data_IF_404937920875
#
_entry.id   IF_404937920875
#
_cell.length_a   1.000
_cell.length_b   1.000
_cell.length_c   1.000
_cell.angle_alpha   90.00
_cell.angle_beta   90.00
_cell.angle_gamma   90.00
#
_symmetry.space_group_name_H-M   'P 1'
#
loop_
_entity.id
_entity.type
_entity.pdbx_description
1 polymer ?
#
# COMPACT_ATOMS: atom_id res chain seq x y z
N UNK A 1 2.74 53.81 -30.92
CA UNK A 1 2.84 53.34 -29.23
C UNK A 1 2.56 51.82 -29.29
N UNK A 2 3.90 51.20 -28.89
CA UNK A 2 3.11 50.11 -28.27
C UNK A 2 3.63 49.87 -27.12
N UNK A 3 2.62 49.42 -25.96
CA UNK A 3 2.75 49.50 -24.60
C UNK A 3 2.79 47.93 -24.92
N UNK A 4 4.44 46.92 -24.24
CA UNK A 4 4.47 45.77 -23.80
C UNK A 4 4.64 45.69 -22.65
N UNK A 5 3.43 44.78 -21.85
CA UNK A 5 3.26 44.50 -20.53
C UNK A 5 4.02 42.92 -20.46
N UNK A 6 5.28 42.73 -19.36
CA UNK A 6 6.01 41.58 -19.22
C UNK A 6 5.20 40.99 -18.02
N UNK A 7 4.49 39.88 -17.78
CA UNK A 7 4.37 39.20 -16.51
C UNK A 7 5.08 38.27 -16.39
N UNK A 8 6.09 38.17 -15.17
CA UNK A 8 6.65 37.41 -14.99
C UNK A 8 6.21 36.09 -13.57
N UNK A 9 6.12 34.96 -14.34
CA UNK A 9 5.78 34.27 -12.84
C UNK A 9 6.55 33.44 -12.30
N UNK A 10 7.21 33.33 -11.29
CA UNK A 10 7.82 31.88 -10.85
C UNK A 10 6.92 31.00 -9.60
N UNK A 11 6.90 29.88 -9.51
CA UNK A 11 6.30 28.89 -8.68
C UNK A 11 6.91 28.05 -8.58
N UNK A 12 7.93 27.43 -7.17
CA UNK A 12 8.46 26.30 -6.41
C UNK A 12 8.11 26.10 -5.46
N UNK A 13 6.92 24.39 -5.96
CA UNK A 13 5.89 23.76 -4.82
C UNK A 13 7.10 22.52 -4.54
N UNK A 14 7.76 21.93 -3.10
CA UNK A 14 8.15 21.14 -2.77
C UNK A 14 7.20 20.45 -1.36
N UNK A 15 6.78 18.88 -1.74
CA UNK A 15 5.89 18.37 -0.80
C UNK A 15 6.52 17.37 -0.89
N UNK A 16 6.70 17.05 0.50
CA UNK A 16 7.31 15.40 1.32
C UNK A 16 6.06 14.83 1.94
N UNK A 17 5.98 13.94 1.92
CA UNK A 17 4.63 12.68 3.12
C UNK A 17 6.05 11.66 3.16
N UNK A 18 5.50 11.07 4.44
CA UNK A 18 6.09 10.29 5.01
C UNK A 18 4.84 9.20 6.05
N UNK A 19 5.04 7.62 5.15
CA UNK A 19 3.93 7.61 5.76
C UNK A 19 4.75 5.86 6.73
N UNK A 20 4.77 5.90 7.93
CA UNK A 20 5.24 4.86 8.62
C UNK A 20 4.44 3.79 9.34
N UNK A 21 4.69 2.81 9.29
CA UNK A 21 4.06 1.52 9.50
C UNK A 21 4.59 0.40 10.40
N UNK A 22 4.53 0.13 11.81
CA UNK A 22 5.66 -0.58 12.22
C UNK A 22 4.82 -1.64 13.06
N UNK A 23 4.49 -2.77 12.52
CA UNK A 23 3.56 -3.67 13.19
C UNK A 23 4.59 -4.54 14.42
N UNK A 24 4.36 -5.05 15.56
CA UNK A 24 4.91 -5.54 16.38
C UNK A 24 4.22 -6.86 17.12
N UNK A 25 5.34 -8.47 16.67
CA UNK A 25 4.76 -9.43 16.85
C UNK A 25 5.61 -9.86 17.57
N UNK A 26 4.89 -10.83 18.77
CA UNK A 26 5.80 -11.56 19.50
C UNK A 26 5.28 -13.08 19.15
N UNK A 27 6.39 -14.01 19.38
CA UNK A 27 6.19 -15.06 19.04
C UNK A 27 7.26 -16.31 20.13
N UNK A 28 6.50 -17.46 19.85
CA UNK A 28 7.75 -18.53 20.68
C UNK A 28 9.06 -19.04 19.54
N UNK A 29 9.84 -19.48 20.07
CA UNK A 29 10.79 -19.50 19.28
C UNK A 29 10.73 -21.02 18.73
N UNK A 30 10.44 -20.63 17.06
CA UNK A 30 10.21 -22.01 16.27
C UNK A 30 8.84 -22.28 15.70
N UNK A 31 7.86 -20.87 16.33
CA UNK A 31 6.53 -20.90 16.04
C UNK A 31 6.39 -19.81 15.30
N UNK A 32 5.53 -20.14 14.23
CA UNK A 32 5.41 -19.10 13.57
C UNK A 32 3.96 -18.31 13.80
N UNK A 33 3.86 -16.50 13.72
CA UNK A 33 2.74 -15.89 13.83
C UNK A 33 2.47 -14.78 12.91
N UNK A 34 1.71 -14.08 12.46
CA UNK A 34 1.28 -13.14 11.19
C UNK A 34 0.24 -12.30 11.70
N UNK A 35 0.39 -11.23 11.19
CA UNK A 35 -0.50 -10.19 11.86
C UNK A 35 -1.25 -9.27 10.47
N UNK A 36 -2.58 -9.52 10.23
CA UNK A 36 -3.17 -8.99 8.91
C UNK A 36 -3.63 -7.62 9.36
N UNK A 37 -3.51 -6.27 9.05
CA UNK A 37 -4.30 -4.86 8.91
C UNK A 37 -4.89 -4.77 7.58
N UNK A 38 -5.99 -4.94 6.97
CA UNK A 38 -6.47 -4.71 6.06
C UNK A 38 -8.28 -4.18 6.00
N UNK A 39 -8.33 -3.11 5.07
CA UNK A 39 -9.58 -2.34 4.68
C UNK A 39 -9.96 -2.94 3.57
N UNK A 40 -11.30 -3.31 3.87
CA UNK A 40 -12.26 -3.91 3.05
C UNK A 40 -13.00 -2.76 2.43
N UNK A 41 -12.70 -2.38 0.79
CA UNK A 41 -13.86 -1.56 0.11
C UNK A 41 -14.44 -2.45 -0.76
N UNK A 42 -16.16 -1.97 -0.95
CA UNK A 42 -17.09 -2.59 -1.55
C UNK A 42 -16.93 -2.01 -3.34
N UNK A 43 -17.06 -2.66 -4.28
CA UNK A 43 -17.46 -2.27 -5.64
C UNK A 43 -18.08 -2.89 -6.25
N UNK A 44 -18.95 -2.47 -7.33
CA UNK A 44 -19.77 -3.03 -8.04
C UNK A 44 -19.13 -4.00 -9.14
N UNK A 45 -18.78 -5.10 -8.91
CA UNK A 45 -18.26 -6.37 -9.56
C UNK A 45 -18.48 -6.72 -11.31
N UNK A 46 -20.11 -7.02 -10.83
CA UNK A 46 -20.72 -7.20 -12.01
C UNK A 46 -21.94 -6.86 -12.13
N UNK A 47 -23.03 -6.77 -13.15
CA UNK A 47 -24.68 -6.28 -12.98
C UNK A 47 -24.91 -7.56 -14.05
N UNK A 48 -26.15 -7.99 -13.18
CA UNK A 48 -26.71 -8.91 -13.90
C UNK A 48 -27.95 -8.30 -14.35
N UNK A 49 -28.36 -8.58 -15.46
CA UNK A 49 -29.40 -7.86 -16.35
C UNK A 49 -30.71 -8.32 -15.97
N UNK A 50 -31.97 -7.50 -15.72
CA UNK A 50 -32.76 -8.18 -14.91
C UNK A 50 -34.16 -7.33 -15.91
N UNK A 51 -34.54 -8.38 -16.67
CA UNK A 51 -36.18 -7.54 -17.82
C UNK A 51 -37.05 -7.98 -17.20
N UNK A 52 -38.14 -6.56 -17.62
CA UNK A 52 -39.61 -6.82 -17.85
C UNK A 52 -40.06 -6.24 -18.77
N UNK A 53 -41.90 -6.26 -19.13
CA UNK A 53 -42.45 -5.81 -19.89
C UNK A 53 -42.27 -4.38 -20.31
N UNK A 54 -41.28 -4.52 -22.15
CA UNK A 54 -40.47 -3.22 -22.34
C UNK A 54 -39.65 -2.70 -21.24
N UNK A 55 -39.01 -3.24 -20.39
CA UNK A 55 -38.04 -2.33 -19.73
C UNK A 55 -37.11 -3.35 -18.93
N UNK A 56 -35.84 -2.73 -19.01
CA UNK A 56 -34.47 -3.72 -18.19
C UNK A 56 -33.62 -2.44 -17.07
N UNK A 57 -33.36 -3.28 -15.98
CA UNK A 57 -32.67 -2.51 -15.44
C UNK A 57 -31.52 -3.49 -15.04
N UNK A 58 -30.24 -2.99 -14.23
CA UNK A 58 -29.02 -4.11 -14.10
C UNK A 58 -29.05 -3.82 -12.18
N UNK A 59 -29.64 -5.53 -12.16
CA UNK A 59 -28.90 -5.68 -10.54
C UNK A 59 -27.47 -5.73 -10.21
N UNK A 60 -26.75 -4.59 -9.52
CA UNK A 60 -25.28 -4.88 -9.13
C UNK A 60 -24.79 -5.86 -8.27
N UNK A 61 -24.16 -6.68 -8.40
CA UNK A 61 -23.37 -7.94 -8.15
C UNK A 61 -21.80 -7.23 -7.29
N UNK A 62 -22.16 -6.53 -5.78
CA UNK A 62 -21.08 -6.22 -5.18
C UNK A 62 -19.48 -6.98 -5.21
N UNK A 63 -18.53 -6.64 -5.18
CA UNK A 63 -17.66 -7.83 -4.98
C UNK A 63 -16.76 -6.73 -4.17
N UNK A 64 -15.66 -7.04 -3.01
CA UNK A 64 -14.89 -6.78 -1.98
C UNK A 64 -13.56 -6.74 -2.43
N UNK A 65 -12.36 -5.90 -2.55
CA UNK A 65 -11.52 -5.74 -2.10
C UNK A 65 -10.60 -4.72 -1.05
N UNK A 66 -9.18 -5.83 -0.66
CA UNK A 66 -8.49 -5.46 0.57
C UNK A 66 -7.56 -4.53 0.21
N UNK A 67 -7.51 -3.41 0.92
CA UNK A 67 -6.59 -3.00 1.01
C UNK A 67 -5.67 -2.96 2.22
N UNK A 68 -4.39 -2.92 2.48
CA UNK A 68 -3.82 -3.09 3.50
C UNK A 68 -2.62 -4.14 3.21
N UNK A 69 -1.90 -4.66 4.80
CA UNK A 69 -0.58 -5.48 4.73
C UNK A 69 -0.90 -6.70 5.27
N UNK A 70 -0.29 -7.88 5.19
CA UNK A 70 0.00 -9.00 6.12
C UNK A 70 1.55 -8.83 6.25
N UNK A 71 1.91 -9.22 7.35
CA UNK A 71 3.00 -9.63 7.68
C UNK A 71 3.42 -10.88 8.47
N UNK A 72 3.35 -12.06 7.99
CA UNK A 72 3.61 -13.59 8.81
C UNK A 72 5.47 -13.58 8.76
N UNK A 73 5.14 -14.28 10.16
CA UNK A 73 6.63 -14.40 10.29
C UNK A 73 7.15 -15.69 11.12
N UNK A 74 7.76 -16.67 10.57
CA UNK A 74 8.67 -17.93 11.25
C UNK A 74 9.99 -17.21 12.49
N UNK A 75 10.34 -17.13 13.23
CA UNK A 75 11.58 -16.95 13.67
C UNK A 75 12.57 -18.11 14.58
N UNK A 76 13.83 -18.60 14.41
CA UNK A 76 14.36 -19.38 15.25
C UNK A 76 15.43 -18.94 15.90
N UNK A 77 15.65 -18.51 17.12
CA UNK A 77 17.04 -18.02 18.24
C UNK A 77 18.21 -19.07 17.87
N UNK A 78 19.37 -18.31 17.53
CA UNK A 78 20.39 -19.25 17.88
C UNK A 78 21.11 -19.66 18.85
N UNK A 79 21.88 -20.78 19.10
CA UNK A 79 22.17 -21.38 20.15
C UNK A 79 23.04 -20.16 20.97
N UNK A 80 23.83 -19.48 20.50
CA UNK A 80 24.23 -18.31 21.58
C UNK A 80 23.64 -17.28 21.91
N UNK A 81 22.11 -17.12 21.48
CA UNK A 81 21.27 -16.12 21.82
C UNK A 81 21.68 -14.57 21.02
N UNK A 82 22.48 -14.91 19.97
CA UNK A 82 23.08 -13.64 19.43
C UNK A 82 22.51 -12.72 18.18
N UNK A 83 21.64 -14.02 17.67
CA UNK A 83 21.41 -13.85 16.02
C UNK A 83 19.72 -14.03 16.06
N UNK A 84 18.46 -13.81 15.35
CA UNK A 84 17.58 -14.65 15.05
C UNK A 84 17.60 -14.74 13.68
N UNK A 85 17.40 -16.30 13.25
CA UNK A 85 16.96 -16.71 11.97
C UNK A 85 15.63 -16.05 11.84
N UNK A 86 15.25 -15.82 10.74
CA UNK A 86 13.74 -15.06 10.40
C UNK A 86 13.33 -15.41 8.72
N UNK A 87 12.19 -16.30 8.60
CA UNK A 87 11.88 -15.94 7.38
C UNK A 87 10.35 -15.45 7.37
N UNK A 88 10.31 -14.30 6.45
CA UNK A 88 9.71 -13.52 7.07
C UNK A 88 8.61 -13.29 5.12
N UNK A 89 7.45 -13.04 5.37
CA UNK A 89 6.38 -13.16 4.43
C UNK A 89 5.78 -12.09 4.19
N UNK A 90 5.87 -10.71 3.80
CA UNK A 90 5.12 -9.33 3.56
C UNK A 90 4.39 -9.23 2.54
N UNK A 91 3.14 -9.06 2.92
CA UNK A 91 2.25 -8.77 1.99
C UNK A 91 2.08 -7.14 1.99
N UNK A 92 1.69 -6.05 1.02
CA UNK A 92 1.19 -5.18 1.12
C UNK A 92 0.44 -4.66 -0.14
N UNK A 93 -1.05 -4.36 0.00
CA UNK A 93 -1.66 -4.06 -0.87
C UNK A 93 -2.43 -2.06 -1.02
N UNK A 94 -1.81 -1.28 -1.53
CA UNK A 94 -2.27 -0.09 -1.50
C UNK A 94 -2.89 0.23 -2.59
N UNK A 95 -2.99 1.82 -2.45
CA UNK A 95 -3.64 3.09 -3.91
C UNK A 95 -4.51 2.08 -4.69
N UNK A 96 -5.54 1.71 -3.94
CA UNK A 96 -6.49 0.75 -4.59
C UNK A 96 -7.49 2.19 -5.27
N UNK A 97 -7.79 2.00 -6.72
CA UNK A 97 -8.56 2.81 -7.22
C UNK A 97 -9.41 2.05 -8.56
N UNK A 98 -10.57 2.81 -8.76
CA UNK A 98 -11.81 2.10 -9.39
C UNK A 98 -11.67 3.11 -10.71
N UNK A 99 -11.67 2.23 -12.07
CA UNK A 99 -11.58 2.23 -12.95
C UNK A 99 -13.23 1.87 -13.78
N UNK A 100 -13.93 3.39 -13.88
CA UNK A 100 -15.73 2.57 -14.14
C UNK A 100 -15.74 2.56 -15.40
N UNK A 101 -16.68 1.09 -16.30
CA UNK A 101 -16.79 0.76 -17.30
C UNK A 101 -18.51 1.17 -17.35
N UNK A 102 -19.02 1.74 -18.39
CA UNK A 102 -20.44 1.86 -18.32
C UNK A 102 -20.65 0.44 -19.61
N UNK A 103 -21.60 -0.18 -18.83
CA UNK A 103 -22.43 -1.35 -19.91
C UNK A 103 -23.70 -1.04 -19.94
N UNK A 104 -24.14 -1.17 -21.42
CA UNK A 104 -25.94 -0.78 -22.18
C UNK A 104 -26.07 -2.30 -21.64
N UNK A 105 -27.69 -2.08 -21.72
CA UNK A 105 -28.48 -3.31 -21.99
C UNK A 105 -29.48 -3.14 -22.80
N UNK A 106 -30.17 -3.76 -23.44
CA UNK A 106 -31.61 -3.17 -24.02
C UNK A 106 -32.63 -4.61 -23.77
N UNK A 107 -33.38 -4.12 -23.21
CA UNK A 107 -34.69 -4.01 -23.19
C UNK A 107 -35.95 -3.79 -24.18
N UNK A 108 -36.49 -5.38 -25.18
CA UNK A 108 -37.63 -5.74 -26.22
C UNK A 108 -38.52 -6.18 -25.80
N UNK A 109 -39.83 -5.61 -26.61
CA UNK A 109 -41.07 -5.75 -26.49
C UNK A 109 -41.43 -6.92 -27.68
N UNK A 110 -41.32 -7.85 -27.24
CA UNK A 110 -42.23 -9.06 -28.43
C UNK A 110 -43.42 -8.70 -28.59
N UNK A 111 -44.12 -7.77 -29.44
CA UNK A 111 -45.26 -7.37 -29.81
C UNK A 111 -45.71 -6.86 -31.12
N UNK A 112 -46.14 -7.84 -31.80
CA UNK A 112 -46.73 -7.27 -33.22
C UNK A 112 -46.52 -6.59 -34.22
N UNK A 113 -44.56 -6.20 -34.23
CA UNK A 113 -44.39 -5.59 -35.54
C UNK A 113 -43.97 -4.18 -34.98
N UNK A 114 -44.64 -3.48 -33.48
CA UNK A 114 -44.10 -1.78 -33.11
C UNK A 114 -43.12 -1.80 -31.87
N UNK A 115 -42.93 -3.10 -31.62
CA UNK A 115 -42.01 -3.26 -29.98
C UNK A 115 -40.81 -1.97 -29.77
N UNK A 116 -41.50 -1.34 -28.65
CA UNK A 116 -40.53 -0.31 -27.91
C UNK A 116 -39.30 -0.55 -27.57
N UNK A 117 -38.12 -0.66 -28.30
CA UNK A 117 -36.79 -1.39 -27.32
C UNK A 117 -36.49 0.12 -25.90
N UNK A 118 -36.36 -0.62 -24.76
CA UNK A 118 -35.48 0.67 -24.02
C UNK A 118 -34.15 0.21 -23.70
N UNK A 119 -33.52 1.02 -23.93
CA UNK A 119 -31.89 1.01 -23.84
C UNK A 119 -31.90 1.05 -22.03
N UNK A 120 -30.87 0.58 -21.21
CA UNK A 120 -30.73 0.89 -20.19
C UNK A 120 -29.40 0.68 -19.50
N UNK A 121 -28.14 1.56 -18.88
CA UNK A 121 -26.88 1.59 -18.25
C UNK A 121 -26.67 1.41 -17.01
N UNK A 122 -25.73 0.81 -17.21
CA UNK A 122 -25.33 0.03 -15.63
C UNK A 122 -23.40 1.07 -15.67
N UNK A 123 -22.96 0.47 -14.71
CA UNK A 123 -21.39 0.86 -14.53
C UNK A 123 -20.74 -0.27 -13.91
N UNK A 124 -19.74 -1.14 -14.22
CA UNK A 124 -19.28 -1.87 -13.01
C UNK A 124 -17.85 -1.19 -12.69
N UNK A 125 -17.27 -1.51 -11.82
CA UNK A 125 -15.93 -1.03 -11.46
C UNK A 125 -14.85 -2.11 -11.87
N UNK A 126 -13.78 -1.49 -12.06
CA UNK A 126 -12.94 -2.26 -12.45
C UNK A 126 -11.62 -2.00 -10.93
N UNK A 127 -11.32 -2.61 -10.16
CA UNK A 127 -10.28 -1.94 -9.08
C UNK A 127 -8.86 -2.44 -9.52
N UNK A 128 -7.93 -1.28 -9.46
CA UNK A 128 -6.70 -1.37 -9.84
C UNK A 128 -5.90 -1.08 -8.25
N UNK A 129 -4.82 -1.88 -7.74
CA UNK A 129 -4.40 -1.39 -6.73
C UNK A 129 -2.82 -2.03 -6.80
N UNK A 130 -1.70 -1.08 -5.71
CA UNK A 130 -0.49 -1.58 -5.70
C UNK A 130 0.01 -2.70 -5.08
N UNK A 131 0.56 -3.81 -5.32
CA UNK A 131 0.87 -4.79 -4.95
C UNK A 131 2.14 -4.66 -4.23
N UNK A 132 3.18 -4.70 -3.15
CA UNK A 132 4.55 -5.07 -2.82
C UNK A 132 4.45 -6.56 -2.29
N UNK A 133 5.49 -7.70 -2.44
CA UNK A 133 5.44 -8.96 -1.83
C UNK A 133 6.92 -9.09 -1.64
N UNK A 134 7.21 -9.68 -0.22
CA UNK A 134 8.54 -9.89 0.05
C UNK A 134 8.50 -11.70 0.43
N UNK A 135 9.25 -12.48 0.38
CA UNK A 135 9.53 -13.65 1.02
C UNK A 135 10.82 -13.74 0.86
N UNK A 136 11.39 -13.43 1.95
CA UNK A 136 13.33 -13.88 2.33
C UNK A 136 13.54 -14.41 3.69
N UNK A 137 14.17 -15.26 3.67
CA UNK A 137 15.22 -15.39 4.82
C UNK A 137 16.32 -15.13 5.30
N UNK A 138 16.60 -14.25 6.24
CA UNK A 138 17.33 -13.64 6.66
C UNK A 138 18.01 -13.91 8.62
N UNK A 139 19.51 -13.71 8.68
CA UNK A 139 19.83 -13.40 9.94
C UNK A 139 20.17 -12.39 10.84
N UNK A 140 19.47 -11.96 11.39
CA UNK A 140 19.88 -10.35 11.93
C UNK A 140 20.08 -10.51 13.80
N UNK A 141 21.33 -9.84 14.00
CA UNK A 141 21.68 -9.91 15.08
C UNK A 141 20.53 -9.39 16.20
N UNK A 142 20.54 -9.83 17.76
CA UNK A 142 19.46 -9.33 18.75
C UNK A 142 19.58 -7.91 18.45
N UNK A 143 18.46 -7.10 18.94
CA UNK A 143 18.25 -5.70 18.55
C UNK A 143 19.12 -4.59 17.65
N UNK A 144 19.19 -5.82 16.35
CA UNK A 144 19.71 -5.12 15.10
C UNK A 144 18.98 -5.05 14.44
N UNK A 145 18.93 -4.34 13.20
CA UNK A 145 18.32 -4.12 11.94
C UNK A 145 18.74 -4.45 10.62
N UNK A 146 17.74 -5.15 9.77
CA UNK A 146 18.17 -5.34 8.83
C UNK A 146 16.90 -4.79 7.91
N UNK A 147 17.91 -4.43 6.97
CA UNK A 147 16.86 -3.85 5.38
C UNK A 147 16.12 -5.00 4.73
N UNK A 148 15.21 -5.45 4.57
CA UNK A 148 14.62 -6.94 3.96
C UNK A 148 14.44 -6.42 2.31
N UNK A 149 14.21 -5.51 2.03
CA UNK A 149 13.61 -4.99 0.75
C UNK A 149 13.31 -3.27 0.74
N UNK A 150 13.15 -3.07 -0.71
CA UNK A 150 12.12 -2.36 -1.24
C UNK A 150 12.26 -1.55 -2.17
N UNK A 151 11.61 -0.42 -2.61
CA UNK A 151 11.53 0.41 -3.90
C UNK A 151 11.78 1.66 -4.21
N UNK A 152 12.67 1.93 -4.79
CA UNK A 152 12.78 3.42 -5.46
C UNK A 152 11.89 3.59 -6.66
N UNK A 153 10.98 4.58 -7.01
CA UNK A 153 10.65 4.83 -8.13
C UNK A 153 11.29 6.75 -8.60
N UNK A 154 11.92 6.99 -9.31
CA UNK A 154 11.89 8.41 -9.68
C UNK A 154 11.04 8.43 -11.10
N UNK A 155 10.43 9.42 -11.12
CA UNK A 155 9.37 9.72 -12.41
C UNK A 155 10.06 11.35 -12.79
N UNK A 156 10.83 11.51 -13.77
CA UNK A 156 10.94 13.42 -14.06
C UNK A 156 10.01 13.57 -15.38
N UNK A 157 9.52 14.45 -15.22
CA UNK A 157 8.62 15.16 -16.22
C UNK A 157 9.12 16.87 -16.47
N UNK A 158 9.50 16.76 -17.48
CA UNK A 158 10.30 18.32 -18.37
C UNK A 158 9.17 18.67 -19.38
N UNK A 159 8.44 19.69 -19.41
CA UNK A 159 7.78 20.42 -20.56
C UNK A 159 8.44 21.71 -20.60
N UNK A 160 8.65 21.54 -22.11
CA UNK A 160 9.44 22.97 -22.44
C UNK A 160 8.53 24.01 -23.79
N UNK A 161 7.84 24.32 -23.48
CA UNK A 161 7.38 25.54 -24.29
C UNK A 161 7.76 26.54 -24.50
N UNK A 162 8.28 26.86 -25.92
CA UNK A 162 8.58 28.58 -26.85
C UNK A 162 8.12 28.42 -27.81
N UNK A 163 8.46 30.19 -27.97
CA UNK A 163 8.23 30.24 -29.84
C UNK A 163 9.03 29.73 -31.04
N UNK A 164 8.66 29.10 -32.27
CA UNK A 164 9.87 27.90 -32.93
C UNK A 164 10.83 29.12 -33.03
N UNK A 165 10.69 30.51 -33.28
CA UNK A 165 12.10 31.86 -33.90
C UNK A 165 12.92 31.98 -33.38
N UNK A 166 12.21 33.09 -31.63
CA UNK A 166 13.06 33.45 -31.13
C UNK A 166 13.41 32.62 -30.05
N UNK A 167 13.17 31.09 -29.38
CA UNK A 167 14.05 30.26 -28.57
C UNK A 167 15.02 29.37 -29.19
N UNK A 168 15.32 30.67 -30.03
CA UNK A 168 16.90 29.33 -30.67
C UNK A 168 18.17 30.14 -30.38
N UNK A 169 17.83 31.86 -29.87
CA UNK A 169 18.95 32.48 -29.98
C UNK A 169 19.29 32.72 -27.97
N UNK A 170 20.68 32.29 -27.69
CA UNK A 170 21.13 31.05 -26.25
C UNK A 170 20.70 32.84 -25.35
N UNK A 171 20.95 34.40 -25.74
CA UNK A 171 20.89 35.29 -24.76
C UNK A 171 19.19 35.23 -24.78
N UNK A 172 18.40 35.62 -25.82
CA UNK A 172 17.20 36.34 -25.56
C UNK A 172 16.20 34.87 -24.95
N UNK A 173 16.19 33.55 -25.64
CA UNK A 173 15.73 32.19 -24.99
C UNK A 173 14.63 32.35 -23.58
N UNK A 174 15.81 32.55 -22.75
CA UNK A 174 15.43 33.14 -21.23
C UNK A 174 13.91 33.98 -21.06
N UNK A 175 13.81 34.50 -22.05
CA UNK A 175 12.22 35.60 -21.99
C UNK A 175 11.37 34.85 -22.80
N UNK A 176 11.58 33.90 -23.44
CA UNK A 176 10.31 33.03 -24.42
C UNK A 176 10.03 32.07 -24.40
N UNK A 177 11.14 30.93 -22.98
CA UNK A 177 10.85 29.51 -23.24
C UNK A 177 10.06 29.66 -21.34
N UNK A 178 9.04 29.21 -21.58
CA UNK A 178 8.32 28.63 -19.98
C UNK A 178 8.89 27.11 -19.81
N UNK A 179 9.34 27.33 -18.67
CA UNK A 179 9.94 25.39 -18.62
C UNK A 179 9.39 25.30 -17.31
N UNK A 180 8.21 24.15 -17.08
CA UNK A 180 7.97 23.17 -16.22
C UNK A 180 8.76 21.69 -16.11
N UNK A 181 9.16 21.65 -14.86
CA UNK A 181 10.33 20.92 -14.27
C UNK A 181 9.69 20.14 -13.25
N UNK A 182 8.95 18.60 -13.04
CA UNK A 182 8.30 18.04 -12.09
C UNK A 182 9.20 16.86 -12.03
N UNK A 183 9.91 16.42 -11.24
CA UNK A 183 10.56 15.25 -10.28
C UNK A 183 10.10 14.54 -8.88
N UNK A 184 9.15 13.64 -9.11
CA UNK A 184 8.96 13.13 -7.76
C UNK A 184 9.89 11.79 -7.50
N UNK A 185 9.96 11.19 -6.36
CA UNK A 185 10.40 9.90 -5.66
C UNK A 185 9.40 9.80 -5.21
N UNK A 186 9.72 8.45 -5.40
CA UNK A 186 8.66 7.56 -4.21
C UNK A 186 9.95 6.34 -3.38
N UNK A 187 9.94 6.69 -1.96
CA UNK A 187 11.02 5.42 -1.91
C UNK A 187 9.98 4.60 -0.90
N UNK A 188 10.08 3.55 -1.03
CA UNK A 188 9.41 2.37 -0.07
C UNK A 188 10.39 1.67 0.60
N UNK A 189 10.63 1.34 1.67
CA UNK A 189 11.73 0.58 2.80
C UNK A 189 11.19 -0.77 3.38
N UNK A 190 11.41 -1.60 3.71
CA UNK A 190 10.85 -2.72 4.44
C UNK A 190 12.18 -2.75 5.69
N UNK A 191 11.96 -2.62 6.61
CA UNK A 191 12.81 -3.07 7.85
C UNK A 191 12.53 -4.16 8.84
N UNK A 192 13.27 -4.94 9.26
CA UNK A 192 12.90 -5.89 10.37
C UNK A 192 13.62 -5.76 11.69
N UNK A 193 13.43 -5.82 12.48
CA UNK A 193 14.46 -5.93 13.97
C UNK A 193 13.72 -6.69 14.96
N UNK A 194 14.19 -8.00 14.90
CA UNK A 194 14.20 -8.77 15.76
C UNK A 194 14.97 -8.63 17.24
N UNK A 195 13.70 -9.02 18.47
CA UNK A 195 14.24 -9.15 19.74
C UNK A 195 14.12 -10.12 20.69
N UNK A 196 15.01 -11.00 20.96
CA UNK A 196 15.10 -11.68 21.99
C UNK A 196 14.19 -11.56 23.47
N UNK A 197 13.51 -12.05 23.66
CA UNK A 197 12.55 -12.34 25.33
C UNK A 197 13.04 -12.87 26.22
N UNK A 198 13.88 -13.53 27.19
CA UNK A 198 14.25 -14.78 27.96
C UNK A 198 13.41 -14.09 28.84
N UNK A 199 12.41 -15.61 29.68
CA UNK A 199 11.35 -15.13 30.37
C UNK A 199 11.93 -15.11 31.66
N UNK A 200 13.14 -15.96 32.36
CA UNK A 200 13.52 -15.53 33.59
C UNK A 200 14.23 -14.29 33.74
N UNK A 201 15.15 -13.73 32.83
CA UNK A 201 15.14 -12.47 32.92
C UNK A 201 14.56 -11.62 33.11
N UNK A 202 13.42 -11.41 32.46
CA UNK A 202 11.97 -10.72 32.58
C UNK A 202 11.23 -10.81 33.99
N UNK A 203 11.32 -12.40 34.24
CA UNK A 203 10.11 -12.58 35.48
C UNK A 203 11.18 -11.99 36.89
N UNK A 204 12.30 -11.80 36.82
CA UNK A 204 13.82 -11.54 37.89
C UNK A 204 12.88 -10.02 38.35
N UNK A 205 13.10 -9.02 37.10
CA UNK A 205 12.89 -7.42 36.84
C UNK A 205 11.28 -7.54 37.56
N UNK A 206 10.62 -8.13 36.96
CA UNK A 206 9.16 -7.64 37.65
C UNK A 206 8.72 -8.24 38.59
N UNK A 207 9.50 -9.59 38.78
CA UNK A 207 9.25 -10.30 40.60
C UNK A 207 10.72 -9.97 41.12
N UNK A 208 11.31 -9.70 41.54
CA UNK A 208 12.41 -9.11 42.45
C UNK A 208 12.07 -9.87 43.83
N UNK A 209 12.55 -10.84 44.09
CA UNK A 209 13.08 -11.90 45.20
C UNK A 209 12.07 -13.00 45.05
N UNK A 210 11.51 -13.50 44.20
CA UNK A 210 10.25 -14.54 43.93
C UNK A 210 10.55 -15.82 43.75
N UNK A 211 11.98 -15.64 43.29
CA UNK A 211 12.53 -16.88 43.45
C UNK A 211 13.58 -17.26 44.59
N UNK A 212 13.94 -16.43 45.31
CA UNK A 212 14.26 -16.54 46.70
C UNK A 212 13.36 -17.00 47.46
N UNK A 213 11.70 -17.29 47.38
CA UNK A 213 10.69 -17.20 48.07
C UNK A 213 10.35 -18.43 47.74
N UNK A 214 10.71 -19.23 46.62
CA UNK A 214 10.39 -20.58 46.14
C UNK A 214 11.55 -21.56 46.61
N UNK A 215 13.10 -20.95 46.75
CA UNK A 215 14.10 -21.27 46.79
C UNK A 215 13.94 -22.06 48.83
N UNK A 216 13.26 -20.81 49.22
CA UNK A 216 13.58 -21.29 50.60
C UNK A 216 12.17 -22.36 51.32
N UNK A 217 11.35 -22.38 50.49
CA UNK A 217 10.07 -23.94 50.95
C UNK A 217 10.42 -25.11 51.02
N UNK A 218 11.25 -25.50 50.64
CA UNK A 218 11.62 -27.00 50.23
C UNK A 218 12.51 -27.27 50.97
N UNK A 219 12.20 -28.13 52.43
CA UNK A 219 12.79 -28.83 53.38
C UNK A 219 12.23 -28.30 54.44
N UNK A 220 10.98 -29.15 54.22
CA UNK A 220 10.11 -29.96 56.01
C UNK A 220 10.01 -31.08 55.06
N UNK A 221 10.63 -32.43 55.82
CA UNK A 221 10.54 -33.82 55.83
C UNK A 221 9.45 -33.99 56.67
N UNK A 222 9.08 -35.52 55.90
CA UNK A 222 8.44 -36.13 56.84
C UNK A 222 9.01 -37.57 56.45
#
# INVERSE_FOLDING_TARGET
DVQVDLLVQATQADARNVILTAPRLTLFNGQRAWIAVAKAETYISNLVPVTGDNSGAFQPVPGVVYQGFVLDVEAVISADRRYVTMTVQFGLNENVDFTTIPITGAAGGGGDGFGRSQTFEGFIQLPELEGTQIATTVSVPDKGTALLGGQRKVAEFEVEVGVPVLSKVPWLNRLFTNRASEKTELTTLLLVRPEIIIQQENEAILFPGLEDQIGTGSYLGY
#
